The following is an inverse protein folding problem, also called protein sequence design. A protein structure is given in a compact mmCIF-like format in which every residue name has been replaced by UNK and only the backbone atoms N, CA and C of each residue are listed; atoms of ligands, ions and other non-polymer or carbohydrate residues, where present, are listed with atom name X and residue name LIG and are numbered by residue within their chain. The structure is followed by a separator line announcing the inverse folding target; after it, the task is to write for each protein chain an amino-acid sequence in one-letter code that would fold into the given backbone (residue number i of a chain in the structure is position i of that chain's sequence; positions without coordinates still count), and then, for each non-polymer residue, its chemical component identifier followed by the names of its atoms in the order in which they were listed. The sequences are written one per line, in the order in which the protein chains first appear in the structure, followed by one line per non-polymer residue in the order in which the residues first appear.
data_IF_690814052135
#
_entry.id   IF_690814052135
#
_cell.length_a   1.000
_cell.length_b   1.000
_cell.length_c   1.000
_cell.angle_alpha   90.00
_cell.angle_beta   90.00
_cell.angle_gamma   90.00
#
_symmetry.space_group_name_H-M   'P 1'
#
loop_
_entity.id
_entity.type
_entity.pdbx_description
1 polymer ?
#
# COMPACT_ATOMS: atom_id res chain seq x y z
N UNK A 1 -18.78 11.86 -35.96
CA UNK A 1 -18.60 10.22 -36.42
C UNK A 1 -17.38 10.15 -34.69
N UNK A 2 -18.25 10.46 -33.48
CA UNK A 2 -17.77 9.96 -32.05
C UNK A 2 -17.83 8.63 -31.52
N UNK A 3 -16.82 7.83 -31.62
CA UNK A 3 -16.80 6.55 -31.35
C UNK A 3 -16.62 6.35 -30.03
N UNK A 4 -17.87 6.85 -28.69
CA UNK A 4 -17.88 6.37 -27.04
C UNK A 4 -17.87 5.14 -27.39
N UNK A 5 -16.24 4.78 -26.78
CA UNK A 5 -15.93 3.19 -26.18
C UNK A 5 -16.54 2.82 -24.82
N UNK A 6 -17.68 1.63 -25.17
CA UNK A 6 -18.59 1.42 -24.11
C UNK A 6 -18.47 0.76 -23.19
N UNK A 7 -16.94 0.97 -22.61
CA UNK A 7 -16.22 0.27 -21.57
C UNK A 7 -15.66 1.17 -20.74
N UNK A 8 -16.00 1.46 -19.36
CA UNK A 8 -15.16 1.83 -18.60
C UNK A 8 -13.42 0.96 -18.46
N UNK A 9 -12.74 1.43 -19.18
CA UNK A 9 -11.23 0.87 -19.04
C UNK A 9 -10.36 1.34 -18.09
N UNK A 10 -11.04 2.29 -17.01
CA UNK A 10 -10.46 2.76 -15.63
C UNK A 10 -10.74 1.43 -14.74
N UNK A 11 -9.59 0.69 -14.30
CA UNK A 11 -9.75 0.26 -12.83
C UNK A 11 -9.13 0.85 -11.83
N UNK A 12 -9.33 0.44 -10.54
CA UNK A 12 -9.22 0.52 -9.06
C UNK A 12 -8.71 -0.05 -8.80
N UNK A 13 -7.26 -0.10 -7.81
CA UNK A 13 -6.24 -1.21 -7.22
C UNK A 13 -6.83 -1.17 -5.74
N UNK A 14 -7.13 -1.83 -5.52
CA UNK A 14 -7.28 -2.01 -3.99
C UNK A 14 -6.57 -3.20 -3.22
N UNK A 15 -5.96 -2.46 -2.26
CA UNK A 15 -4.62 -3.29 -0.99
C UNK A 15 -5.68 -3.36 0.13
N UNK A 16 -6.01 -4.12 0.61
CA UNK A 16 -6.32 -4.58 1.87
C UNK A 16 -5.43 -5.75 2.95
N UNK A 17 -5.28 -5.08 3.90
CA UNK A 17 -4.38 -6.12 4.83
C UNK A 17 -4.50 -5.63 6.24
N UNK A 18 -3.70 -6.20 6.95
CA UNK A 18 -2.75 -6.56 8.31
C UNK A 18 -1.59 -6.40 9.02
N UNK A 19 -1.19 -4.70 9.27
CA UNK A 19 0.08 -5.31 9.33
C UNK A 19 0.30 -5.88 11.25
N UNK A 20 0.85 -6.43 11.26
CA UNK A 20 1.15 -7.27 12.08
C UNK A 20 2.60 -6.94 13.23
N UNK A 21 3.00 -6.99 13.90
CA UNK A 21 4.22 -6.82 15.29
C UNK A 21 3.91 -7.91 15.94
N UNK A 22 5.22 -7.86 16.11
CA UNK A 22 5.10 -9.30 17.57
C UNK A 22 6.67 -8.45 18.18
N UNK A 23 7.20 -7.13 18.12
CA UNK A 23 8.15 -7.28 18.50
C UNK A 23 7.70 -5.51 19.63
N UNK A 24 7.99 -4.78 20.23
CA UNK A 24 8.27 -4.11 21.09
C UNK A 24 8.37 -2.13 20.37
N UNK A 25 8.45 -2.24 19.30
CA UNK A 25 8.94 -1.16 18.70
C UNK A 25 7.67 -0.70 17.66
N UNK A 26 7.78 0.40 17.38
CA UNK A 26 6.83 1.06 16.39
C UNK A 26 6.94 0.60 14.65
N UNK A 27 6.14 -0.26 13.89
CA UNK A 27 6.30 -0.04 12.82
C UNK A 27 4.76 0.85 11.75
N UNK A 28 5.33 1.10 11.09
CA UNK A 28 4.62 1.89 10.23
C UNK A 28 4.42 1.50 7.95
N UNK A 29 3.43 1.01 8.17
CA UNK A 29 2.95 0.69 6.46
C UNK A 29 2.86 2.20 5.72
N UNK A 30 3.45 2.33 4.24
CA UNK A 30 3.39 3.30 4.26
C UNK A 30 2.86 2.97 2.38
N UNK A 31 2.32 3.95 1.62
CA UNK A 31 1.99 3.19 0.38
C UNK A 31 1.74 4.59 -0.41
N UNK A 32 2.35 4.27 -1.72
CA UNK A 32 2.37 5.09 -2.82
C UNK A 32 1.71 4.72 -3.79
N UNK A 33 0.45 5.32 -4.04
CA UNK A 33 -0.92 4.62 -5.54
C UNK A 33 -0.45 5.39 -6.17
N UNK A 34 -0.94 4.73 -7.26
CA UNK A 34 -0.36 5.23 -8.63
C UNK A 34 0.86 5.79 -9.22
N UNK A 35 0.88 6.07 -10.92
CA UNK A 35 1.98 6.88 -11.17
C UNK A 35 2.37 8.26 -11.03
N UNK A 36 1.39 9.17 -10.61
CA UNK A 36 1.65 10.43 -9.95
C UNK A 36 2.85 10.59 -9.23
N UNK A 37 3.10 12.96 -9.29
CA UNK A 37 3.78 12.77 -8.13
C UNK A 37 3.21 12.86 -6.68
N UNK A 38 2.18 11.85 -6.65
CA UNK A 38 1.26 11.91 -4.93
C UNK A 38 1.98 11.51 -4.11
N UNK A 39 2.16 12.27 -2.73
CA UNK A 39 3.30 11.56 -2.13
C UNK A 39 2.68 10.43 -1.59
N UNK A 40 3.70 9.61 -0.46
CA UNK A 40 3.34 8.62 0.18
C UNK A 40 2.80 8.92 1.11
N UNK A 41 1.43 7.80 1.05
CA UNK A 41 0.14 8.26 2.28
C UNK A 41 0.63 6.61 3.45
N UNK A 42 0.52 7.34 4.52
CA UNK A 42 0.54 6.11 5.99
C UNK A 42 -0.90 5.69 5.56
N UNK A 43 -0.83 4.45 5.71
CA UNK A 43 -2.10 2.96 5.56
C UNK A 43 -2.29 2.71 7.10
N UNK A 44 -0.90 2.52 7.97
CA UNK A 44 -1.12 1.56 9.10
C UNK A 44 0.17 1.97 10.31
N UNK A 45 -0.20 2.00 11.09
CA UNK A 45 1.08 2.21 12.31
C UNK A 45 0.52 1.40 13.40
N UNK A 46 1.28 0.52 13.99
CA UNK A 46 1.35 -0.70 14.67
C UNK A 46 2.28 -0.32 15.82
N UNK A 47 2.05 0.09 17.20
CA UNK A 47 3.20 0.23 18.15
C UNK A 47 3.34 -0.92 19.28
N UNK A 48 4.22 -1.36 19.34
CA UNK A 48 4.22 -2.65 20.54
C UNK A 48 3.50 -3.83 19.51
N UNK A 49 3.44 -5.09 20.20
CA UNK A 49 2.78 -6.36 20.06
C UNK A 49 1.30 -6.16 19.89
N UNK A 50 1.23 -6.56 18.41
CA UNK A 50 -0.68 -6.24 18.04
C UNK A 50 -0.57 -5.81 16.80
N UNK A 51 -1.71 -5.54 16.46
CA UNK A 51 -2.23 -5.31 14.66
C UNK A 51 -3.02 -4.53 14.56
N UNK A 52 -2.65 -3.49 13.31
CA UNK A 52 -3.35 -2.65 12.73
C UNK A 52 -3.54 -2.66 11.19
N UNK A 53 -5.20 -2.85 10.83
CA UNK A 53 -6.31 -3.43 9.33
C UNK A 53 -5.63 -2.10 8.45
N UNK A 54 -5.46 -2.07 7.43
CA UNK A 54 -5.45 -1.42 6.37
C UNK A 54 -6.67 -1.80 5.30
N UNK A 55 -6.77 -0.08 4.45
CA UNK A 55 -7.52 -0.38 3.30
C UNK A 55 -7.18 1.11 2.40
N UNK A 56 -6.54 0.65 1.44
CA UNK A 56 -5.69 1.24 0.44
C UNK A 56 -6.72 1.48 -1.05
N UNK A 57 -7.26 2.18 -1.38
CA UNK A 57 -7.68 1.88 -2.71
C UNK A 57 -7.27 3.55 -3.54
N UNK A 58 -6.41 3.50 -4.90
CA UNK A 58 -6.31 4.29 -5.67
C UNK A 58 -7.47 4.62 -6.73
N UNK A 59 -7.11 5.92 -6.96
CA UNK A 59 -8.19 6.40 -8.03
C UNK A 59 -8.20 5.62 -9.08
N UNK A 60 -9.35 5.60 -9.88
CA UNK A 60 -9.87 5.19 -11.03
C UNK A 60 -8.88 5.04 -12.21
N UNK A 61 -7.81 4.08 -12.90
CA UNK A 61 -7.02 4.79 -13.95
C UNK A 61 -6.53 3.59 -14.98
N UNK A 62 -5.96 3.49 -15.98
CA UNK A 62 -5.93 2.72 -16.77
C UNK A 62 -5.01 1.68 -16.59
N UNK A 63 -3.70 1.95 -15.76
CA UNK A 63 -3.40 0.82 -15.02
C UNK A 63 -2.62 0.89 -13.63
N UNK A 64 -3.72 1.02 -12.67
CA UNK A 64 -3.33 1.53 -11.25
C UNK A 64 -2.19 0.78 -10.69
N UNK A 65 -1.35 1.05 -9.99
CA UNK A 65 -0.42 0.61 -9.63
C UNK A 65 0.15 1.33 -8.20
N UNK A 66 0.52 0.19 -7.10
CA UNK A 66 0.40 1.00 -5.62
C UNK A 66 2.13 0.50 -5.79
N UNK A 67 3.10 0.70 -4.59
CA UNK A 67 4.16 0.60 -3.92
C UNK A 67 3.99 0.92 -2.44
N UNK A 68 3.91 -0.55 -1.78
CA UNK A 68 4.02 -0.48 -0.49
C UNK A 68 5.68 -0.65 0.16
N UNK A 69 5.55 0.14 1.46
CA UNK A 69 7.23 -0.44 1.79
C UNK A 69 7.20 -0.14 3.43
N UNK A 70 7.62 -0.85 4.29
CA UNK A 70 7.48 -0.73 5.83
C UNK A 70 8.48 0.28 6.74
N UNK A 71 8.19 1.08 7.07
CA UNK A 71 9.35 1.54 7.83
C UNK A 71 9.27 1.18 9.53
N UNK A 72 10.47 1.35 9.96
CA UNK A 72 10.51 1.51 11.82
C UNK A 72 10.40 2.82 12.06
N UNK A 73 9.51 2.79 12.95
CA UNK A 73 9.30 3.84 13.67
C UNK A 73 7.72 4.61 13.09
N UNK A 74 7.02 5.99 13.02
CA UNK A 74 5.84 6.55 12.59
C UNK A 74 6.59 7.16 11.59
N UNK A 75 7.54 7.52 11.13
CA UNK A 75 7.85 7.92 9.91
C UNK A 75 8.52 7.47 8.52
N UNK A 76 9.48 7.81 7.80
CA UNK A 76 9.60 7.38 6.31
C UNK A 76 11.13 7.77 6.71
N UNK A 77 12.02 7.96 7.39
CA UNK A 77 12.97 7.88 7.94
C UNK A 77 13.96 6.55 7.91
N UNK A 78 13.68 5.01 8.48
CA UNK A 78 13.95 3.95 8.45
C UNK A 78 12.77 3.15 7.89
N UNK A 79 13.33 2.75 6.73
CA UNK A 79 12.50 2.11 5.53
C UNK A 79 13.01 1.23 5.01
N UNK A 80 12.57 -0.31 5.14
CA UNK A 80 12.89 -1.27 4.41
C UNK A 80 12.90 -1.19 3.07
N UNK A 81 12.35 -2.44 2.19
CA UNK A 81 12.48 -2.82 0.73
C UNK A 81 10.65 -2.24 0.86
N UNK A 82 11.11 -1.78 -0.85
CA UNK A 82 9.47 -1.39 -1.39
C UNK A 82 8.76 -2.53 -2.30
N UNK A 83 7.57 -2.95 -2.09
CA UNK A 83 6.96 -3.82 -2.61
C UNK A 83 5.98 -3.19 -3.79
N UNK A 84 6.17 -3.90 -4.83
CA UNK A 84 4.77 -3.13 -5.92
C UNK A 84 3.71 -3.72 -5.83
N UNK A 85 2.96 -3.45 -5.47
CA UNK A 85 1.11 -3.96 -5.67
C UNK A 85 0.69 -4.19 -6.77
N UNK A 86 1.62 -4.21 -8.10
CA UNK A 86 0.64 -4.51 -9.55
C UNK A 86 0.45 -6.13 -9.38
N UNK A 87 1.08 -7.56 -8.60
CA UNK A 87 0.60 -8.72 -8.62
C UNK A 87 0.48 -8.78 -7.11
N UNK A 88 -1.02 -8.70 -6.65
CA UNK A 88 -1.74 -9.45 -5.74
C UNK A 88 -2.23 -10.82 -6.00
N UNK A 89 -1.71 -11.53 -5.11
CA UNK A 89 -1.55 -11.64 -3.80
C UNK A 89 -0.03 -11.58 -3.30
N UNK A 90 0.62 -10.48 -2.38
CA UNK A 90 1.77 -10.67 -2.10
C UNK A 90 1.42 -11.26 -0.60
N UNK A 91 1.96 -12.33 -0.34
CA UNK A 91 2.14 -13.26 0.74
C UNK A 91 2.87 -12.39 1.58
N UNK A 92 2.83 -11.71 2.84
CA UNK A 92 3.74 -11.40 3.73
C UNK A 92 3.79 -11.89 4.47
N UNK A 93 5.11 -13.07 4.84
CA UNK A 93 5.83 -13.94 5.31
C UNK A 93 6.12 -12.89 6.58
N UNK A 94 5.84 -12.97 8.13
CA UNK A 94 6.14 -12.97 8.87
C UNK A 94 8.03 -12.65 9.44
N UNK A 95 8.56 -11.38 9.07
CA UNK A 95 9.90 -10.88 9.69
C UNK A 95 9.75 -11.26 11.01
N UNK A 96 9.79 -12.97 11.50
CA UNK A 96 10.60 -12.63 12.84
C UNK A 96 11.23 -11.51 13.80
#
# INVERSE_FOLDING_TARGET
MERELPFSVLSTLVITGELKNTGNDCYSLWAKLDIGSAPATRAATQCGAGSATFNLRSAPSMSPSGTLFLCRGEGTQDCGPRFSAREFPVNLWPII
#
